data_IF_517625969454
#
_entry.id   IF_517625969454
#
_cell.length_a   1.000
_cell.length_b   1.000
_cell.length_c   1.000
_cell.angle_alpha   90.00
_cell.angle_beta   90.00
_cell.angle_gamma   90.00
#
_symmetry.space_group_name_H-M   'P 1'
#
loop_
_entity.id
_entity.type
_entity.pdbx_description
1 polymer ?
#
# COMPACT_ATOMS: atom_id res chain seq x y z
N UNK A 1 58.32 51.09 35.70
CA UNK A 1 59.02 49.95 36.17
C UNK A 1 57.95 48.76 35.66
N UNK A 2 58.76 47.65 34.89
CA UNK A 2 58.49 46.47 34.79
C UNK A 2 56.52 46.53 33.94
N UNK A 3 56.96 45.85 32.76
CA UNK A 3 55.67 45.52 31.99
C UNK A 3 55.52 44.03 32.23
N UNK A 4 54.49 43.56 32.27
CA UNK A 4 53.99 42.30 31.99
C UNK A 4 53.15 41.94 30.44
N UNK A 5 54.02 41.17 29.68
CA UNK A 5 53.54 40.91 28.38
C UNK A 5 52.46 39.49 28.90
N UNK A 6 51.17 39.07 28.67
CA UNK A 6 50.44 38.23 28.54
C UNK A 6 49.93 38.02 27.12
N UNK A 7 50.94 36.80 26.68
CA UNK A 7 51.00 36.35 25.70
C UNK A 7 49.10 35.71 25.27
N UNK A 8 48.58 36.22 24.88
CA UNK A 8 47.18 34.80 24.24
C UNK A 8 47.47 34.28 23.10
N UNK A 9 47.14 32.88 23.80
CA UNK A 9 47.17 31.89 22.82
C UNK A 9 46.13 31.89 22.06
N UNK A 10 45.95 32.40 20.47
CA UNK A 10 45.10 32.16 19.93
C UNK A 10 44.65 30.06 19.72
N UNK A 11 43.40 30.02 19.78
CA UNK A 11 43.09 28.56 19.01
C UNK A 11 43.43 28.46 17.83
N UNK A 12 44.09 27.65 16.68
CA UNK A 12 44.77 27.56 15.76
C UNK A 12 43.20 27.22 14.81
N UNK A 13 43.05 27.95 14.04
CA UNK A 13 42.23 27.25 13.08
C UNK A 13 41.84 26.30 12.53
N UNK A 14 43.11 25.26 12.46
CA UNK A 14 43.69 24.57 12.29
C UNK A 14 42.60 23.25 12.85
N UNK A 15 42.81 23.41 14.02
CA UNK A 15 41.75 22.40 14.73
C UNK A 15 40.04 22.28 14.40
N UNK A 16 39.59 23.37 14.42
CA UNK A 16 38.33 23.37 13.77
C UNK A 16 38.36 22.91 12.70
N UNK A 17 39.09 23.04 11.92
CA UNK A 17 39.27 22.41 10.37
C UNK A 17 39.07 20.91 10.54
N UNK A 18 39.55 20.17 11.13
CA UNK A 18 40.49 18.98 11.55
C UNK A 18 38.43 18.32 11.93
N UNK A 19 38.22 19.10 13.17
CA UNK A 19 36.94 18.71 13.85
C UNK A 19 35.70 18.29 13.04
N UNK A 20 35.80 19.75 11.96
CA UNK A 20 34.48 19.72 10.98
C UNK A 20 34.62 18.81 9.82
N UNK A 21 35.85 18.20 9.72
CA UNK A 21 36.44 17.52 8.18
C UNK A 21 35.97 16.19 9.10
N UNK A 22 36.35 15.43 10.70
CA UNK A 22 36.15 14.15 10.70
C UNK A 22 34.64 14.21 11.00
N UNK A 23 33.80 14.54 11.62
CA UNK A 23 32.18 15.31 11.39
C UNK A 23 31.88 14.84 10.22
N UNK A 24 31.89 15.38 8.79
CA UNK A 24 31.58 14.96 7.59
C UNK A 24 31.81 13.77 7.56
N UNK A 25 33.08 12.74 7.63
CA UNK A 25 33.51 11.96 7.11
C UNK A 25 32.12 11.07 7.62
N UNK A 26 32.14 11.11 9.27
CA UNK A 26 31.24 10.34 9.91
C UNK A 26 29.86 10.23 9.72
N UNK A 27 29.42 11.31 9.33
CA UNK A 27 27.99 11.58 8.25
C UNK A 27 28.25 10.51 6.94
N UNK A 28 28.74 10.48 6.26
CA UNK A 28 29.01 10.25 4.86
C UNK A 28 29.05 8.25 5.38
N UNK A 29 29.80 8.36 5.93
CA UNK A 29 29.84 6.28 6.57
C UNK A 29 29.06 6.13 6.63
N UNK A 30 27.79 6.60 7.37
CA UNK A 30 26.64 5.70 7.54
C UNK A 30 25.32 5.42 6.27
N UNK A 31 26.02 6.29 5.03
CA UNK A 31 25.02 6.09 3.88
C UNK A 31 25.12 5.05 3.68
N UNK A 32 26.17 4.04 4.00
CA UNK A 32 26.66 2.93 2.90
C UNK A 32 26.03 1.20 3.14
N UNK A 33 24.92 1.46 3.94
CA UNK A 33 24.30 0.33 4.74
C UNK A 33 23.00 0.30 4.65
N UNK A 34 22.04 0.90 3.43
CA UNK A 34 20.55 0.76 3.00
C UNK A 34 20.70 -0.30 1.88
N UNK A 35 21.22 -1.08 2.07
CA UNK A 35 20.60 -2.15 1.07
C UNK A 35 19.50 -2.49 1.66
N UNK A 36 18.31 -2.57 -0.10
CA UNK A 36 17.08 -2.03 0.69
C UNK A 36 16.52 -4.06 0.83
N UNK A 37 15.61 -4.12 1.84
CA UNK A 37 16.04 -5.76 2.29
C UNK A 37 15.80 -6.60 0.60
N UNK A 38 15.66 -7.71 0.57
CA UNK A 38 15.68 -8.39 -0.99
C UNK A 38 14.30 -8.74 -1.78
N UNK A 39 14.09 -8.84 -2.42
CA UNK A 39 12.88 -8.83 -2.98
C UNK A 39 11.19 -9.59 -2.41
N UNK A 40 12.22 -10.56 -2.09
CA UNK A 40 11.34 -11.63 -1.37
C UNK A 40 10.62 -11.90 0.07
N UNK A 41 11.65 -11.18 0.80
CA UNK A 41 11.98 -10.67 1.68
C UNK A 41 10.49 -9.33 1.91
N UNK A 42 10.70 -8.58 0.92
CA UNK A 42 9.62 -7.16 0.71
C UNK A 42 8.59 -7.78 0.61
N UNK A 43 8.26 -8.60 -0.14
CA UNK A 43 7.08 -10.02 -0.74
C UNK A 43 6.39 -10.34 0.42
N UNK A 44 6.89 -11.10 1.26
CA UNK A 44 6.64 -11.47 2.46
C UNK A 44 6.02 -10.67 3.66
N UNK A 45 6.78 -9.85 4.42
CA UNK A 45 6.42 -8.55 4.31
C UNK A 45 4.89 -8.36 4.22
N UNK A 46 5.00 -7.86 2.95
CA UNK A 46 3.63 -7.25 2.40
C UNK A 46 2.68 -8.05 2.49
N UNK A 47 2.77 -9.89 2.10
CA UNK A 47 1.76 -10.38 2.50
C UNK A 47 0.84 -10.13 4.18
N UNK A 48 2.23 -10.40 5.01
CA UNK A 48 1.86 -10.25 6.49
C UNK A 48 1.43 -8.95 7.02
N UNK A 49 1.75 -7.97 6.46
CA UNK A 49 0.86 -6.63 6.52
C UNK A 49 -0.24 -6.63 5.87
N UNK A 50 -0.84 -6.76 4.57
CA UNK A 50 -2.51 -7.23 4.13
C UNK A 50 -2.72 -8.63 4.91
N UNK A 51 -2.58 -8.77 5.56
CA UNK A 51 -3.29 -10.29 6.60
C UNK A 51 -3.52 -8.99 7.50
N UNK A 52 -2.60 -8.77 8.60
CA UNK A 52 -2.76 -7.75 8.93
C UNK A 52 -4.07 -6.57 9.12
N UNK A 53 -3.80 -5.91 7.61
CA UNK A 53 -4.94 -5.03 7.41
C UNK A 53 -6.56 -5.81 7.57
N UNK A 54 -6.33 -6.84 6.89
CA UNK A 54 -7.61 -7.52 6.77
C UNK A 54 -8.12 -8.26 7.97
N UNK A 55 -7.70 -8.32 9.14
CA UNK A 55 -7.85 -8.46 10.21
C UNK A 55 -8.22 -7.07 11.17
N UNK A 56 -7.79 -6.59 10.57
CA UNK A 56 -7.87 -4.94 11.71
C UNK A 56 -9.29 -4.63 10.97
N UNK A 57 -9.49 -4.79 9.69
CA UNK A 57 -10.61 -3.94 9.08
C UNK A 57 -11.55 -5.22 9.65
N UNK A 58 -11.45 -6.52 9.74
CA UNK A 58 -12.62 -7.54 10.67
C UNK A 58 -13.01 -6.98 11.88
N UNK A 59 -11.90 -6.75 12.38
CA UNK A 59 -12.16 -6.24 13.58
C UNK A 59 -13.13 -4.94 14.10
N UNK A 60 -13.24 -4.13 13.18
CA UNK A 60 -14.26 -2.90 13.50
C UNK A 60 -15.42 -3.28 13.72
N UNK A 61 -16.24 -1.70 14.01
CA UNK A 61 -17.43 -1.72 14.56
C UNK A 61 -18.43 -2.64 13.60
N UNK A 62 -19.18 -2.71 14.70
CA UNK A 62 -20.27 -3.94 13.60
C UNK A 62 -20.61 -3.99 12.31
N UNK A 63 -20.95 -2.60 11.57
CA UNK A 63 -21.55 -2.01 11.00
C UNK A 63 -20.71 -2.30 9.21
N UNK A 64 -19.47 -1.78 9.75
CA UNK A 64 -18.61 -1.52 8.49
C UNK A 64 -18.36 -3.29 8.69
N UNK A 65 -17.96 -3.92 9.55
CA UNK A 65 -17.53 -5.36 9.64
C UNK A 65 -18.70 -6.26 8.61
N UNK A 66 -19.96 -6.34 9.31
CA UNK A 66 -20.77 -6.57 8.09
C UNK A 66 -20.94 -6.23 6.50
N UNK A 67 -20.52 -5.36 6.11
CA UNK A 67 -20.73 -4.61 4.87
C UNK A 67 -19.12 -4.79 4.23
N UNK A 68 -18.41 -4.88 4.82
CA UNK A 68 -16.94 -5.67 3.90
C UNK A 68 -17.37 -7.48 4.55
N UNK A 69 -17.79 -7.92 5.34
CA UNK A 69 -18.14 -9.56 4.90
C UNK A 69 -19.15 -9.89 3.77
N UNK A 70 -20.23 -8.97 3.72
CA UNK A 70 -21.15 -9.14 2.41
C UNK A 70 -20.28 -9.15 1.63
N UNK A 71 -19.51 -7.84 1.22
CA UNK A 71 -19.15 -7.51 0.44
C UNK A 71 -17.58 -8.43 -0.70
N UNK A 72 -16.80 -9.26 0.48
CA UNK A 72 -16.29 -10.32 0.70
C UNK A 72 -16.86 -11.36 -0.14
N UNK A 73 -17.91 -11.82 0.42
CA UNK A 73 -18.50 -13.03 -0.41
C UNK A 73 -18.70 -13.04 -1.97
N UNK A 74 -19.47 -11.82 -2.32
CA UNK A 74 -19.51 -11.36 -3.61
C UNK A 74 -18.26 -11.20 -4.42
N UNK A 75 -17.74 -11.01 -3.81
CA UNK A 75 -16.25 -10.43 -4.63
C UNK A 75 -15.45 -11.15 -5.56
N UNK A 76 -14.85 -11.08 -6.95
CA UNK A 76 -14.49 -12.00 -7.67
C UNK A 76 -12.83 -11.38 -7.30
N UNK A 77 -12.33 -10.08 -6.98
CA UNK A 77 -11.51 -9.96 -6.16
C UNK A 77 -11.09 -8.97 -5.10
N UNK A 78 -9.67 -9.15 -4.96
CA UNK A 78 -9.11 -7.98 -4.04
C UNK A 78 -8.23 -7.54 -3.52
N UNK A 79 -7.66 -6.13 -3.42
CA UNK A 79 -6.83 -5.57 -3.54
C UNK A 79 -6.56 -4.56 -2.13
N UNK A 80 -5.42 -5.37 -1.41
CA UNK A 80 -4.90 -4.78 -0.11
C UNK A 80 -3.72 -3.41 -0.61
N UNK A 81 -4.01 -2.53 0.03
CA UNK A 81 -2.75 -2.00 0.42
C UNK A 81 -2.56 -1.00 1.98
N UNK A 82 -1.65 -2.05 2.54
CA UNK A 82 -1.82 -1.61 4.09
C UNK A 82 -0.98 0.23 4.59
N UNK A 83 -0.27 -0.04 3.48
CA UNK A 83 0.03 2.00 3.31
C UNK A 83 0.31 2.36 2.20
N UNK A 84 -0.53 3.24 2.17
CA UNK A 84 -0.26 4.46 1.19
C UNK A 84 -0.15 5.87 1.50
N UNK A 85 1.01 6.07 1.27
CA UNK A 85 1.87 7.37 1.86
C UNK A 85 1.31 8.12 1.04
N UNK A 86 0.96 9.30 1.34
CA UNK A 86 0.26 10.79 0.77
C UNK A 86 0.99 11.77 1.37
N UNK A 87 1.77 12.81 0.51
CA UNK A 87 2.64 13.47 0.87
C UNK A 87 2.10 14.79 -0.02
N UNK A 88 1.29 16.01 0.39
CA UNK A 88 1.59 16.94 -0.64
C UNK A 88 1.34 18.15 0.07
N UNK A 89 2.01 19.16 -0.55
CA UNK A 89 2.20 20.98 -0.46
C UNK A 89 1.80 21.48 -1.42
N UNK A 90 0.39 21.88 -1.22
CA UNK A 90 -0.57 22.30 -2.66
C UNK A 90 -0.81 21.05 -3.84
N UNK A 91 0.32 20.69 -4.20
CA UNK A 91 0.03 19.85 -4.87
C UNK A 91 0.89 18.51 -4.38
N UNK A 92 0.36 17.02 -4.58
CA UNK A 92 0.64 16.03 -3.62
C UNK A 92 1.09 14.46 -4.45
N UNK A 93 1.54 13.69 -3.83
CA UNK A 93 1.35 12.41 -4.31
C UNK A 93 1.34 11.39 -3.64
N UNK A 94 0.56 10.22 -3.98
CA UNK A 94 0.03 9.19 -3.14
C UNK A 94 0.58 7.84 -3.69
N UNK A 95 0.74 7.11 -2.96
CA UNK A 95 1.85 5.62 -3.41
C UNK A 95 1.72 5.22 -1.90
N UNK A 96 1.87 3.33 -2.66
CA UNK A 96 2.05 2.28 -1.76
C UNK A 96 1.79 0.99 -2.31
N UNK A 97 2.60 -0.04 -1.88
CA UNK A 97 2.91 -1.50 -2.52
C UNK A 97 1.46 -1.89 -2.08
N UNK A 98 1.20 -3.08 -3.02
CA UNK A 98 -0.50 -3.69 -2.06
C UNK A 98 0.17 -5.24 -2.74
N UNK A 99 -1.15 -6.16 -2.55
CA UNK A 99 -1.55 -7.23 -2.52
C UNK A 99 -2.83 -7.26 -3.85
N UNK A 100 -3.18 -8.18 -4.80
CA UNK A 100 -3.72 -8.74 -5.48
C UNK A 100 -4.27 -10.17 -5.10
N UNK A 101 -5.59 -10.40 -4.99
CA UNK A 101 -5.72 -12.07 -5.23
C UNK A 101 -7.73 -12.19 -5.75
N UNK A 102 -7.33 -13.06 -6.23
CA UNK A 102 -8.66 -13.46 -6.92
C UNK A 102 -9.43 -14.91 -6.65
N UNK A 103 -10.94 -15.04 -6.97
CA UNK A 103 -11.44 -16.13 -6.55
C UNK A 103 -10.94 -17.34 -7.54
N UNK A 104 -10.25 -18.33 -7.81
CA UNK A 104 -10.86 -20.06 -8.63
C UNK A 104 -11.95 -20.16 -9.26
N UNK A 105 -11.43 -21.21 -9.77
CA UNK A 105 -13.41 -21.61 -10.52
C UNK A 105 -14.07 -22.10 -9.16
N UNK A 106 -13.72 -22.21 -8.08
CA UNK A 106 -14.21 -23.30 -7.32
C UNK A 106 -14.86 -22.25 -6.05
N UNK A 107 -14.54 -20.74 -6.17
CA UNK A 107 -14.80 -19.84 -5.55
C UNK A 107 -13.74 -19.37 -4.34
N UNK A 108 -12.50 -20.63 -4.13
CA UNK A 108 -11.21 -20.26 -3.06
C UNK A 108 -10.59 -18.89 -3.37
N UNK A 109 -10.35 -17.88 -2.53
CA UNK A 109 -9.23 -17.33 -2.51
C UNK A 109 -7.96 -17.62 -3.77
N UNK A 110 -7.13 -17.71 -4.59
CA UNK A 110 -6.38 -17.91 -4.66
C UNK A 110 -4.87 -17.39 -4.34
N UNK A 111 -3.64 -17.56 -5.25
CA UNK A 111 -2.53 -16.62 -4.34
C UNK A 111 -2.38 -14.99 -4.64
N UNK A 112 -1.51 -14.39 -4.33
CA UNK A 112 -1.50 -13.01 -4.18
C UNK A 112 -0.56 -12.60 -5.48
N UNK A 113 -0.87 -12.07 -6.16
CA UNK A 113 -0.10 -10.29 -7.21
C UNK A 113 0.33 -9.56 -6.63
N UNK A 114 1.57 -9.15 -6.58
CA UNK A 114 1.95 -7.87 -6.22
C UNK A 114 1.60 -6.39 -7.17
N UNK A 115 1.20 -5.42 -6.55
CA UNK A 115 0.97 -4.29 -7.20
C UNK A 115 1.53 -3.13 -6.47
N UNK A 116 1.51 -1.77 -6.63
CA UNK A 116 1.97 -0.20 -6.88
C UNK A 116 0.67 0.25 -7.02
N UNK A 117 0.07 1.14 -5.79
CA UNK A 117 -0.91 1.73 -6.23
C UNK A 117 -0.22 3.74 -6.22
N UNK A 118 -0.24 4.29 -7.06
CA UNK A 118 0.06 5.78 -7.43
C UNK A 118 -0.56 6.68 -8.09
N UNK A 119 -0.74 7.98 -7.64
CA UNK A 119 -1.46 8.76 -7.82
C UNK A 119 -0.96 9.99 -7.40
N UNK A 120 -1.77 11.34 -8.27
CA UNK A 120 -1.30 12.48 -7.53
C UNK A 120 -2.69 12.63 -6.63
N UNK A 121 -2.27 13.55 -5.90
CA UNK A 121 -2.97 13.97 -4.64
C UNK A 121 -3.01 15.61 -4.59
N UNK A 122 -4.60 16.36 -4.83
CA UNK A 122 -5.03 17.89 -4.85
C UNK A 122 -5.27 17.70 -2.83
N UNK A 123 -4.28 18.28 -2.50
CA UNK A 123 -4.52 18.37 -0.90
C UNK A 123 -4.61 19.83 -0.34
N UNK A 124 -5.19 20.50 0.55
CA UNK A 124 -5.49 21.61 1.04
C UNK A 124 -4.05 21.46 2.23
N UNK A 125 -4.01 20.37 2.65
CA UNK A 125 -2.94 19.69 4.22
C UNK A 125 -1.62 19.93 3.44
N UNK A 126 -0.79 20.72 4.22
CA UNK A 126 0.40 20.72 4.24
C UNK A 126 0.59 19.15 5.35
N UNK A 127 1.45 18.15 4.70
CA UNK A 127 1.72 17.27 5.74
C UNK A 127 2.05 15.81 4.74
N UNK A 128 2.32 14.62 5.27
CA UNK A 128 2.62 13.13 5.11
C UNK A 128 1.71 12.51 6.27
N UNK A 129 0.65 11.82 5.48
CA UNK A 129 -0.06 10.69 6.13
C UNK A 129 0.37 9.41 5.36
N UNK A 130 -0.23 8.18 6.25
CA UNK A 130 -0.32 6.76 5.74
C UNK A 130 -1.90 6.36 5.81
N UNK A 131 -2.32 5.60 5.18
CA UNK A 131 -3.51 4.93 5.05
C UNK A 131 -4.04 3.58 4.61
N UNK A 132 -4.47 2.38 5.38
CA UNK A 132 -4.56 1.70 4.82
C UNK A 132 -6.16 1.60 4.25
N UNK A 133 -5.93 0.89 2.84
CA UNK A 133 -7.15 0.53 1.32
C UNK A 133 -7.45 -0.49 1.24
N UNK A 134 -8.17 -0.99 1.17
CA UNK A 134 -9.30 -2.46 0.85
C UNK A 134 -10.01 -1.63 -0.62
N UNK A 135 -10.06 -2.82 -1.66
CA UNK A 135 -11.12 -2.20 -2.57
C UNK A 135 -11.42 -4.23 -3.51
N UNK A 136 -12.86 -4.21 -3.39
CA UNK A 136 -12.97 -5.29 -3.60
C UNK A 136 -13.80 -4.70 -5.15
N UNK A 137 -12.98 -5.83 -5.69
CA UNK A 137 -13.38 -6.04 -7.47
C UNK A 137 -14.94 -7.03 -7.48
N UNK A 138 -15.88 -6.50 -8.07
CA UNK A 138 -17.40 -7.18 -7.99
C UNK A 138 -17.34 -7.72 -9.36
N UNK A 139 -17.11 -7.82 -10.23
CA UNK A 139 -16.54 -8.91 -11.16
C UNK A 139 -15.88 -9.10 -11.48
N UNK A 140 -16.01 -10.33 -12.89
CA UNK A 140 -14.16 -10.60 -13.78
C UNK A 140 -14.11 -9.52 -14.69
N UNK A 141 -14.88 -8.36 -15.22
CA UNK A 141 -14.48 -7.65 -15.77
C UNK A 141 -13.40 -6.43 -14.87
N UNK A 142 -13.86 -6.12 -14.09
CA UNK A 142 -13.24 -5.05 -12.99
C UNK A 142 -12.01 -6.04 -12.91
N UNK A 143 -11.72 -7.12 -12.80
CA UNK A 143 -10.25 -7.87 -12.27
C UNK A 143 -9.74 -7.75 -13.79
N UNK A 144 -10.42 -8.40 -14.83
CA UNK A 144 -9.21 -8.29 -16.07
C UNK A 144 -8.56 -6.85 -16.18
N UNK A 145 -10.23 -5.95 -16.08
CA UNK A 145 -9.36 -4.13 -16.17
C UNK A 145 -8.01 -4.02 -15.42
N UNK A 146 -8.15 -4.54 -14.47
CA UNK A 146 -6.55 -4.32 -13.43
C UNK A 146 -5.39 -5.40 -14.28
N UNK A 147 -5.86 -5.97 -14.68
CA UNK A 147 -4.96 -6.99 -14.85
C UNK A 147 -4.35 -6.94 -16.58
N UNK A 148 -5.32 -6.65 -17.74
CA UNK A 148 -4.83 -5.84 -19.04
C UNK A 148 -4.28 -4.80 -19.46
N UNK A 149 -4.62 -3.80 -18.33
CA UNK A 149 -4.67 -1.94 -18.71
C UNK A 149 -4.51 -1.63 -17.26
N UNK A 150 -3.53 -1.73 -16.76
CA UNK A 150 -3.55 -1.46 -15.43
C UNK A 150 -2.68 -0.19 -15.60
N UNK A 151 -2.09 0.84 -16.04
CA UNK A 151 -1.76 2.17 -16.38
C UNK A 151 -3.60 2.91 -16.78
N UNK A 152 -4.41 2.61 -17.07
CA UNK A 152 -5.66 3.22 -17.77
C UNK A 152 -6.49 2.59 -16.72
N UNK A 153 -6.39 1.48 -15.77
CA UNK A 153 -7.37 1.38 -14.66
C UNK A 153 -7.09 2.59 -13.15
N UNK A 154 -8.36 3.48 -13.50
CA UNK A 154 -8.04 4.75 -12.48
C UNK A 154 -9.06 3.79 -11.65
N UNK A 155 -8.58 3.55 -10.46
CA UNK A 155 -9.59 3.40 -9.25
C UNK A 155 -11.00 4.41 -8.80
N UNK A 156 -10.85 5.31 -9.45
CA UNK A 156 -11.84 6.46 -8.37
C UNK A 156 -13.04 6.23 -10.01
N UNK A 157 -12.39 6.50 -10.97
CA UNK A 157 -13.25 6.18 -12.01
C UNK A 157 -13.94 5.29 -11.97
N UNK A 158 -14.21 3.93 -11.53
CA UNK A 158 -14.89 2.65 -10.74
C UNK A 158 -15.09 2.53 -10.10
N UNK A 159 -15.00 3.25 -9.38
CA UNK A 159 -15.31 2.82 -7.74
C UNK A 159 -16.52 3.63 -6.85
N UNK A 160 -17.23 2.89 -6.57
CA UNK A 160 -18.10 2.92 -5.73
C UNK A 160 -18.21 3.34 -3.96
N UNK A 161 -17.11 4.30 -3.50
CA UNK A 161 -17.27 3.92 -1.89
C UNK A 161 -18.17 4.17 -1.36
N UNK A 162 -18.38 2.83 -1.11
CA UNK A 162 -19.14 2.83 -0.14
C UNK A 162 -19.25 3.54 1.45
N UNK A 163 -19.73 4.72 1.50
CA UNK A 163 -20.20 5.31 2.62
C UNK A 163 -20.43 4.01 3.81
N UNK A 164 -19.84 3.69 4.65
CA UNK A 164 -20.48 3.16 5.96
C UNK A 164 -20.84 4.39 6.54
N UNK A 165 -21.59 5.52 6.12
CA UNK A 165 -22.27 6.31 6.99
C UNK A 165 -23.46 5.53 7.12
N UNK A 166 -23.35 5.45 8.79
CA UNK A 166 -24.74 4.71 9.86
C UNK A 166 -25.40 5.83 9.64
N UNK A 167 -26.35 6.31 8.53
CA UNK A 167 -27.98 7.02 8.34
C UNK A 167 -28.77 5.78 9.09
N UNK A 168 -29.07 5.96 10.09
CA UNK A 168 -30.08 5.18 10.45
C UNK A 168 -31.22 5.15 9.14
N UNK A 169 -31.58 4.03 8.88
CA UNK A 169 -32.67 3.50 7.99
C UNK A 169 -32.52 3.12 6.64
N UNK A 170 -31.46 2.62 6.01
CA UNK A 170 -31.32 2.43 4.63
C UNK A 170 -30.10 1.50 4.29
N UNK A 171 -30.68 0.29 3.94
CA UNK A 171 -29.89 -0.28 3.24
C UNK A 171 -29.26 -0.25 2.02
N UNK A 172 -27.84 -0.23 2.68
CA UNK A 172 -26.76 -0.33 1.73
C UNK A 172 -26.55 -0.68 0.66
N UNK A 173 -27.21 -0.10 -0.79
CA UNK A 173 -27.16 -1.00 -2.12
C UNK A 173 -25.96 -1.30 -2.43
N UNK A 174 -24.93 -2.28 -2.10
CA UNK A 174 -24.18 -2.38 -3.14
C UNK A 174 -24.40 -3.06 -4.61
N UNK A 175 -25.55 -3.29 -4.76
CA UNK A 175 -26.32 -3.97 -6.31
C UNK A 175 -25.17 -2.50 -7.60
N UNK A 176 -24.63 -3.36 -8.17
CA UNK A 176 -24.18 -2.43 -9.23
C UNK A 176 -22.64 -1.59 -9.10
N UNK A 177 -22.23 -1.71 -8.18
CA UNK A 177 -20.99 -1.45 -7.82
C UNK A 177 -19.74 -2.00 -8.63
N UNK A 178 -19.07 -2.11 -9.86
CA UNK A 178 -17.90 -2.37 -9.84
C UNK A 178 -16.78 -2.66 -9.11
N UNK A 179 -16.68 -1.46 -7.96
CA UNK A 179 -15.10 -1.90 -7.24
C UNK A 179 -16.18 -1.08 -5.94
N UNK A 180 -16.02 -1.46 -4.72
CA UNK A 180 -15.98 -1.19 -3.59
C UNK A 180 -15.06 -0.77 -2.60
N UNK A 181 -14.60 0.37 -2.55
CA UNK A 181 -13.33 0.91 -1.91
C UNK A 181 -13.45 0.57 -0.20
N UNK A 182 -12.83 0.62 1.06
CA UNK A 182 -12.96 0.38 2.10
C UNK A 182 -11.62 0.92 2.70
N UNK A 183 -11.41 2.15 3.84
CA UNK A 183 -10.34 2.57 4.22
C UNK A 183 -10.03 3.05 5.59
N UNK A 184 -9.17 2.85 6.20
CA UNK A 184 -8.93 2.96 7.82
C UNK A 184 -8.82 4.68 7.44
N UNK A 185 -9.90 5.71 8.08
CA UNK A 185 -9.73 6.87 8.33
C UNK A 185 -11.87 7.35 7.95
N UNK A 186 -11.85 9.17 8.16
CA UNK A 186 -12.78 9.34 8.23
C UNK A 186 -13.34 9.55 6.78
N UNK A 187 -14.59 9.11 6.15
CA UNK A 187 -15.26 9.78 5.57
C UNK A 187 -15.22 10.28 4.15
N UNK A 188 -15.87 11.10 3.49
CA UNK A 188 -15.88 11.01 1.97
C UNK A 188 -14.60 11.71 1.40
N UNK A 189 -13.72 11.93 1.81
CA UNK A 189 -12.40 12.52 1.34
C UNK A 189 -11.31 11.29 0.50
N UNK A 190 -11.63 10.03 0.97
CA UNK A 190 -11.13 9.43 0.36
C UNK A 190 -11.51 8.69 -1.26
N UNK A 191 -12.75 8.88 -1.47
CA UNK A 191 -13.08 8.90 -2.98
C UNK A 191 -12.76 9.76 -3.73
N UNK A 192 -12.32 10.81 -3.23
CA UNK A 192 -12.11 11.96 -4.39
C UNK A 192 -10.31 12.11 -4.59
N UNK A 193 -9.54 11.39 -3.07
CA UNK A 193 -8.52 11.47 -3.01
C UNK A 193 -7.58 9.96 -3.97
N UNK A 194 -8.64 9.33 -4.31
CA UNK A 194 -8.17 7.82 -4.85
C UNK A 194 -8.63 8.04 -6.77
N UNK A 195 -9.55 9.06 -6.91
CA UNK A 195 -10.21 8.94 -8.18
C UNK A 195 -8.92 9.27 -9.23
N UNK A 196 -8.26 9.10 -8.67
CA UNK A 196 -6.97 9.76 -9.63
C UNK A 196 -5.37 8.48 -9.78
N UNK A 197 -6.19 7.73 -8.88
CA UNK A 197 -4.94 6.63 -8.35
C UNK A 197 -5.03 5.60 -9.81
N UNK A 198 -3.71 4.94 -10.08
CA UNK A 198 -3.36 3.80 -11.43
C UNK A 198 -2.80 3.08 -9.97
N UNK A 199 -2.66 1.44 -10.36
CA UNK A 199 -2.39 0.20 -10.35
C UNK A 199 -1.50 0.00 -11.04
N UNK A 200 -0.29 -0.34 -10.72
CA UNK A 200 0.77 -1.24 -11.63
C UNK A 200 1.42 -2.15 -10.89
N UNK A 201 1.64 -3.48 -12.02
CA UNK A 201 2.24 -4.70 -11.25
C UNK A 201 3.66 -4.62 -10.70
N UNK A 202 4.38 -5.31 -10.14
CA UNK A 202 5.53 -4.98 -9.72
C UNK A 202 5.58 -6.33 -9.43
N UNK A 203 6.36 -6.51 -11.10
CA UNK A 203 6.74 -7.62 -11.92
C UNK A 203 7.72 -8.39 -10.85
N UNK A 204 8.91 -7.20 -10.55
CA UNK A 204 10.12 -8.23 -9.22
C UNK A 204 9.72 -8.98 -8.30
N UNK A 205 8.53 -8.27 -7.56
CA UNK A 205 8.29 -8.70 -6.47
C UNK A 205 7.36 -10.46 -6.77
N UNK A 206 6.44 -10.40 -7.73
CA UNK A 206 5.97 -11.05 -8.29
C UNK A 206 7.17 -12.55 -8.66
N UNK A 207 7.78 -12.08 -9.30
CA UNK A 207 8.90 -13.00 -9.83
C UNK A 207 9.84 -13.79 -8.40
N UNK A 208 10.17 -12.57 -7.98
CA UNK A 208 10.93 -13.32 -6.58
C UNK A 208 9.95 -14.25 -5.72
N UNK A 209 8.97 -13.52 -5.13
CA UNK A 209 8.28 -14.44 -4.06
C UNK A 209 7.74 -15.81 -5.03
N UNK A 210 7.36 -16.24 -6.29
CA UNK A 210 7.34 -17.48 -6.78
C UNK A 210 8.51 -17.84 -7.20
N UNK A 211 9.73 -17.22 -6.86
CA UNK A 211 10.99 -17.92 -7.68
C UNK A 211 10.81 -18.50 -8.59
N UNK A 212 10.83 -17.59 -9.85
CA UNK A 212 9.85 -17.73 -11.22
C UNK A 212 9.62 -16.18 -11.56
N UNK A 213 10.52 -16.60 -13.24
CA UNK A 213 10.40 -15.80 -13.97
C UNK A 213 9.41 -15.47 -14.83
N UNK A 214 8.04 -16.45 -14.73
CA UNK A 214 6.96 -16.51 -15.24
C UNK A 214 6.11 -15.90 -14.58
N UNK A 215 6.28 -15.66 -13.16
CA UNK A 215 5.36 -15.55 -12.54
C UNK A 215 4.77 -14.06 -12.65
N UNK A 216 3.69 -14.11 -13.73
CA UNK A 216 2.95 -12.57 -14.23
C UNK A 216 1.64 -12.50 -13.40
N UNK A 217 1.05 -11.14 -13.38
CA UNK A 217 -0.06 -11.36 -13.09
C UNK A 217 -1.46 -12.37 -13.80
N UNK A 218 -1.22 -12.29 -14.45
CA UNK A 218 -2.65 -13.19 -15.19
C UNK A 218 -1.91 -14.24 -14.60
N UNK A 219 -0.89 -15.10 -15.33
CA UNK A 219 -0.30 -16.61 -14.58
C UNK A 219 -1.21 -16.42 -13.30
N UNK A 220 -1.13 -15.46 -12.40
CA UNK A 220 -1.12 -15.93 -10.76
C UNK A 220 -2.50 -15.90 -10.70
N UNK A 221 -3.22 -14.35 -10.91
CA UNK A 221 -4.17 -14.02 -10.73
C UNK A 221 -5.79 -15.00 -11.42
N UNK A 222 -5.60 -15.23 -12.93
CA UNK A 222 -6.33 -15.65 -13.98
C UNK A 222 -6.25 -17.24 -13.82
N UNK A 223 -4.95 -18.03 -14.37
CA UNK A 223 -4.25 -19.20 -14.78
C UNK A 223 -3.96 -19.97 -13.29
N UNK A 224 -4.17 -19.22 -12.04
CA UNK A 224 -3.68 -19.91 -10.69
C UNK A 224 -2.71 -20.65 -11.02
N UNK A 225 -1.77 -20.70 -11.87
CA UNK A 225 -0.63 -21.28 -12.15
C UNK A 225 0.56 -21.54 -10.75
N UNK A 226 0.39 -20.82 -9.44
CA UNK A 226 1.23 -20.36 -8.81
C UNK A 226 0.71 -20.72 -7.26
N UNK A 227 1.58 -21.37 -6.49
CA UNK A 227 1.25 -21.51 -5.39
C UNK A 227 2.13 -20.78 -3.99
N UNK A 228 2.20 -20.72 -3.43
CA UNK A 228 2.92 -20.09 -1.96
C UNK A 228 2.44 -20.00 -0.57
N UNK A 229 2.78 -20.83 -0.09
CA UNK A 229 2.10 -21.36 1.26
C UNK A 229 2.32 -20.04 2.43
N UNK A 230 3.18 -19.21 2.02
CA UNK A 230 3.44 -18.05 2.95
C UNK A 230 2.11 -16.95 3.30
N UNK A 231 1.14 -17.10 1.87
CA UNK A 231 0.11 -17.03 1.68
C UNK A 231 -1.10 -17.53 2.53
N UNK A 232 -0.72 -18.90 2.93
CA UNK A 232 -2.23 -19.39 2.86
C UNK A 232 -3.19 -18.37 4.52
N UNK A 233 -2.34 -17.63 5.34
CA UNK A 233 -2.91 -17.11 6.45
C UNK A 233 -3.93 -15.94 5.75
N UNK A 234 -3.03 -14.87 4.30
CA UNK A 234 -3.96 -14.05 3.90
C UNK A 234 -5.33 -14.80 3.54
N UNK A 235 -5.23 -15.68 2.53
CA UNK A 235 -6.15 -16.51 1.98
C UNK A 235 -7.08 -17.26 3.16
N UNK A 236 -7.20 -17.11 4.38
CA UNK A 236 -7.84 -17.33 5.30
C UNK A 236 -8.91 -16.27 5.89
N UNK A 237 -7.74 -15.37 6.11
CA UNK A 237 -8.30 -14.07 6.44
C UNK A 237 -9.23 -13.52 5.51
N UNK A 238 -9.34 -13.14 4.28
CA UNK A 238 -10.23 -13.27 3.09
C UNK A 238 -11.10 -14.15 3.29
N UNK A 239 -11.38 -15.16 4.01
CA UNK A 239 -12.95 -16.68 3.83
C UNK A 239 -13.85 -15.50 4.83
N UNK A 240 -14.95 -15.94 4.79
CA UNK A 240 -16.46 -15.05 5.65
C UNK A 240 -17.11 -16.84 5.58
N UNK A 241 -17.12 -16.80 6.89
CA UNK A 241 -18.30 -17.85 7.56
C UNK A 241 -19.54 -17.79 7.25
#
# INVERSE_FOLDING_TARGET
MLANLVHGCAPSSLFMAFRALSLLVLVLGVSACVSGAPADVKAQALVAQSTATIDLFKARQKDANVLLNAALRDARGIMIFPDIFEMAVGVGGQGGPGVMLTRDANGAWGYPAFYRLSGGSLGVQLGAQSREAVFLLMSDSSVRAVIDSPTQFAIGSQATFGEASASSGGGTNIKGANIIGFTKGSGVFVGAALSSAYVNALQPLNQSYYNSGSATPKAILIDHAFTNPDADRLRQALTVK
#
